data_IF_604281299342
#
_entry.id   IF_604281299342
#
_cell.length_a   1.000
_cell.length_b   1.000
_cell.length_c   1.000
_cell.angle_alpha   90.00
_cell.angle_beta   90.00
_cell.angle_gamma   90.00
#
_symmetry.space_group_name_H-M   'P 1'
#
loop_
_entity.id
_entity.type
_entity.pdbx_description
1 polymer ?
#
# COMPACT_ATOMS: atom_id res chain seq x y z
N UNK A 1 -18.58 36.59 14.59
CA UNK A 1 -18.43 35.68 13.82
C UNK A 1 -16.49 35.58 14.15
N UNK A 2 -15.85 34.62 14.55
CA UNK A 2 -14.92 34.44 14.78
C UNK A 2 -14.08 34.18 12.88
N UNK A 3 -13.26 35.24 12.37
CA UNK A 3 -13.15 34.77 11.03
C UNK A 3 -11.63 33.54 11.60
N UNK A 4 -11.42 32.59 11.11
CA UNK A 4 -10.57 31.81 11.39
C UNK A 4 -9.41 32.04 10.77
N UNK A 5 -7.67 31.97 10.70
CA UNK A 5 -6.79 32.65 10.14
C UNK A 5 -6.55 31.86 8.84
N UNK A 6 -6.05 32.73 7.92
CA UNK A 6 -6.12 32.15 6.45
C UNK A 6 -4.86 30.92 6.67
N UNK A 7 -5.27 29.64 6.20
CA UNK A 7 -4.30 28.67 5.99
C UNK A 7 -2.63 29.23 5.86
N UNK A 8 -2.29 28.63 7.19
CA UNK A 8 -0.54 28.80 6.86
C UNK A 8 -0.10 28.03 5.54
N UNK A 9 -0.50 27.55 4.58
CA UNK A 9 0.51 26.46 3.48
C UNK A 9 -0.69 27.24 2.67
N UNK A 10 -0.04 27.02 0.78
CA UNK A 10 -0.85 27.07 0.19
C UNK A 10 -1.53 25.78 -0.07
N UNK A 11 -3.22 25.58 -0.52
CA UNK A 11 -4.07 25.04 -0.48
C UNK A 11 -3.48 23.58 -1.00
N UNK A 12 -3.02 24.00 -2.72
CA UNK A 12 -2.06 22.92 -3.39
C UNK A 12 -1.42 21.99 -2.48
N UNK A 13 -0.45 22.64 -1.72
CA UNK A 13 0.38 21.69 -0.34
C UNK A 13 0.25 20.63 0.09
N UNK A 14 -1.17 21.61 0.48
CA UNK A 14 -2.26 20.33 1.83
C UNK A 14 -2.97 19.01 0.41
N UNK A 15 -3.28 19.58 -0.81
CA UNK A 15 -3.87 18.58 -1.29
C UNK A 15 -2.98 17.54 -2.04
N UNK A 16 -2.11 18.24 -2.08
CA UNK A 16 -0.83 16.93 -2.57
C UNK A 16 -0.50 16.35 -1.70
N UNK A 17 0.28 16.47 -0.19
CA UNK A 17 0.16 15.90 1.10
C UNK A 17 -0.68 14.77 1.47
N UNK A 18 -2.01 15.19 1.60
CA UNK A 18 -3.15 14.09 1.47
C UNK A 18 -2.85 13.40 0.15
N UNK A 19 -2.95 13.29 -1.20
CA UNK A 19 -2.74 13.04 -2.04
C UNK A 19 -1.42 11.60 -2.16
N UNK A 20 -0.46 11.97 -1.79
CA UNK A 20 0.77 11.36 -1.02
C UNK A 20 0.05 10.38 -0.27
N UNK A 21 -0.19 10.58 0.57
CA UNK A 21 -0.01 9.85 2.30
C UNK A 21 -1.28 8.92 1.71
N UNK A 22 -2.43 9.22 0.81
CA UNK A 22 -3.57 8.27 0.67
C UNK A 22 -3.38 7.21 -0.85
N UNK A 23 -1.98 7.56 -1.50
CA UNK A 23 -1.79 6.86 -2.76
C UNK A 23 -1.04 5.74 -1.45
N UNK A 24 -0.06 5.85 -0.14
CA UNK A 24 0.83 4.99 0.19
C UNK A 24 -0.02 3.94 0.74
N UNK A 25 -1.16 4.59 1.08
CA UNK A 25 -2.44 3.82 1.84
C UNK A 25 -2.73 2.95 1.10
N UNK A 26 -2.94 2.91 0.28
CA UNK A 26 -3.35 2.43 -0.89
C UNK A 26 -2.85 1.34 -1.32
N UNK A 27 -1.65 1.31 -1.94
CA UNK A 27 -0.38 0.32 -1.97
C UNK A 27 -0.67 -0.40 -0.79
N UNK A 28 -0.66 -0.19 0.49
CA UNK A 28 -0.24 -1.29 1.81
C UNK A 28 -1.49 -1.62 1.24
N UNK A 29 -2.26 -1.58 1.65
CA UNK A 29 -3.54 -1.94 1.58
C UNK A 29 -4.32 -3.15 0.48
N UNK A 30 -3.64 -2.47 -0.86
CA UNK A 30 -4.08 -3.32 -1.84
C UNK A 30 -2.60 -4.78 -1.56
N UNK A 31 -1.47 -4.77 -0.86
CA UNK A 31 -1.07 -6.04 -0.95
C UNK A 31 -1.31 -6.75 0.22
N UNK A 32 -1.82 -6.08 0.91
CA UNK A 32 -3.29 -6.79 2.09
C UNK A 32 -3.75 -7.62 2.08
N UNK A 33 -4.78 -6.83 0.75
CA UNK A 33 -5.68 -7.43 -0.22
C UNK A 33 -5.93 -8.45 -0.47
N UNK A 34 -4.88 -8.31 -1.39
CA UNK A 34 -3.92 -9.59 -2.24
C UNK A 34 -3.65 -11.03 -1.58
N UNK A 35 -3.05 -10.74 -0.60
CA UNK A 35 -2.97 -11.80 0.14
C UNK A 35 -4.18 -12.56 1.19
N UNK A 36 -4.82 -11.57 1.63
CA UNK A 36 -5.77 -12.14 1.95
C UNK A 36 -7.13 -12.75 0.62
N UNK A 37 -6.38 -11.98 -0.07
CA UNK A 37 -7.83 -12.96 -1.37
C UNK A 37 -7.57 -14.38 -1.44
N UNK A 38 -6.46 -14.78 -1.25
CA UNK A 38 -6.37 -16.48 -1.29
C UNK A 38 -7.01 -17.29 -0.26
N UNK A 39 -6.97 -17.13 1.40
CA UNK A 39 -7.59 -17.76 2.04
C UNK A 39 -9.39 -17.63 1.84
N UNK A 40 -9.60 -15.97 1.60
CA UNK A 40 -11.12 -15.87 1.26
C UNK A 40 -11.47 -16.98 -0.14
N UNK A 41 -11.05 -16.87 -1.25
CA UNK A 41 -11.06 -17.69 -1.78
C UNK A 41 -11.64 -19.63 -1.36
N UNK A 42 -10.58 -19.81 -0.61
CA UNK A 42 -10.39 -21.38 0.32
C UNK A 42 -12.12 -20.94 0.76
N UNK A 43 -12.32 -20.16 2.00
CA UNK A 43 -12.96 -20.07 2.42
C UNK A 43 -14.48 -20.20 1.85
N UNK A 44 -14.49 -19.44 0.52
CA UNK A 44 -16.05 -19.60 -0.03
C UNK A 44 -15.86 -20.57 -1.26
N UNK A 45 -15.07 -21.41 -1.16
CA UNK A 45 -14.85 -22.57 -1.96
C UNK A 45 -15.43 -23.69 -1.57
N UNK A 46 -15.09 -23.56 0.50
CA UNK A 46 -15.71 -24.42 1.39
C UNK A 46 -17.26 -24.31 2.26
N UNK A 47 -17.50 -23.02 1.72
CA UNK A 47 -18.81 -22.35 2.34
C UNK A 47 -19.83 -23.02 1.54
N UNK A 48 -19.15 -22.81 0.16
CA UNK A 48 -20.28 -23.60 -1.13
C UNK A 48 -20.07 -24.88 -1.09
N UNK A 49 -21.80 -25.19 -1.63
CA UNK A 49 -21.57 -26.94 -2.17
C UNK A 49 -20.42 -27.30 -3.50
N UNK A 50 -19.90 -28.35 -3.28
CA UNK A 50 -18.64 -28.66 -3.95
C UNK A 50 -18.51 -28.06 -5.44
N UNK A 51 -17.87 -27.03 -5.40
CA UNK A 51 -17.64 -26.12 -7.02
C UNK A 51 -15.93 -26.32 -7.54
N UNK A 52 -15.98 -27.27 -8.07
CA UNK A 52 -14.46 -27.26 -9.01
C UNK A 52 -13.54 -25.94 -8.32
N UNK A 53 -12.14 -26.67 -8.00
CA UNK A 53 -11.00 -25.26 -7.82
C UNK A 53 -10.96 -25.27 -9.51
N UNK A 54 -10.75 -23.19 -9.00
CA UNK A 54 -10.15 -23.16 -10.75
C UNK A 54 -9.48 -21.97 -10.00
N UNK A 55 -8.63 -22.04 -11.57
CA UNK A 55 -7.09 -21.25 -11.23
C UNK A 55 -7.48 -19.28 -11.28
N UNK A 56 -8.05 -19.03 -12.49
CA UNK A 56 -8.78 -18.15 -12.68
C UNK A 56 -9.39 -17.45 -11.61
N UNK A 57 -10.66 -18.00 -10.82
CA UNK A 57 -11.18 -17.48 -9.42
C UNK A 57 -10.32 -16.97 -8.47
N UNK A 58 -9.66 -17.84 -8.27
CA UNK A 58 -8.74 -17.97 -7.65
C UNK A 58 -7.97 -16.30 -7.86
N UNK A 59 -7.65 -16.48 -8.83
CA UNK A 59 -6.52 -14.73 -8.99
C UNK A 59 -7.55 -13.83 -9.28
N UNK A 60 -9.01 -14.12 -9.78
CA UNK A 60 -9.99 -12.82 -9.84
C UNK A 60 -10.21 -12.51 -8.38
N UNK A 61 -10.48 -13.61 -7.73
CA UNK A 61 -11.02 -13.29 -6.40
C UNK A 61 -9.86 -12.62 -5.77
N UNK A 62 -8.21 -12.51 -5.76
CA UNK A 62 -7.25 -12.16 -5.12
C UNK A 62 -7.09 -11.02 -5.77
N UNK A 63 -7.42 -10.62 -7.09
CA UNK A 63 -7.22 -8.87 -7.34
C UNK A 63 -8.37 -8.05 -7.13
N UNK A 64 -9.40 -8.85 -6.99
CA UNK A 64 -10.53 -8.12 -6.47
C UNK A 64 -10.44 -7.81 -5.06
N UNK A 65 -10.08 -8.74 -4.27
CA UNK A 65 -9.87 -8.23 -2.81
C UNK A 65 -8.47 -7.56 -2.71
N UNK A 66 -7.57 -7.05 -3.45
CA UNK A 66 -6.45 -5.67 -3.67
C UNK A 66 -7.19 -4.74 -3.75
N UNK A 67 -7.99 -4.46 -4.61
CA UNK A 67 -8.85 -3.61 -5.47
C UNK A 67 -9.49 -3.09 -4.12
N UNK A 68 -10.02 -4.12 -3.71
CA UNK A 68 -11.94 -3.57 -2.74
C UNK A 68 -10.90 -3.51 -1.55
N UNK A 69 -9.69 -3.86 -1.00
CA UNK A 69 -9.31 -3.42 0.58
C UNK A 69 -8.26 -2.27 0.02
N UNK A 70 -7.65 -1.94 -1.18
CA UNK A 70 -7.08 -0.81 -1.73
C UNK A 70 -7.68 0.68 -1.36
N UNK A 71 -9.31 0.31 -2.45
CA UNK A 71 -9.89 1.55 -2.13
C UNK A 71 -10.60 1.53 -0.35
N UNK A 72 -10.89 0.66 -0.16
CA UNK A 72 -11.42 0.74 1.91
C UNK A 72 -10.13 1.53 2.55
N UNK A 73 -9.09 0.97 2.34
CA UNK A 73 -7.62 1.88 2.80
C UNK A 73 -7.13 3.24 2.45
N UNK A 74 -7.65 3.64 0.93
CA UNK A 74 -7.76 5.12 0.99
C UNK A 74 -8.87 5.96 0.93
N UNK A 75 -10.01 5.61 1.31
CA UNK A 75 -10.87 5.98 1.88
C UNK A 75 -10.52 6.22 3.52
N UNK A 76 -10.32 5.36 4.21
CA UNK A 76 -9.55 5.71 5.80
C UNK A 76 -8.67 6.56 5.47
N UNK A 77 -7.53 6.68 4.93
CA UNK A 77 -6.65 7.15 5.00
C UNK A 77 -7.45 8.47 4.89
N UNK A 78 -7.83 8.91 3.54
CA UNK A 78 -8.15 10.29 3.14
C UNK A 78 -9.22 10.83 4.16
N UNK A 79 -10.54 10.22 4.65
CA UNK A 79 -10.70 10.68 5.80
C UNK A 79 -10.26 11.20 7.00
N UNK A 80 -9.15 10.40 7.15
CA UNK A 80 -8.43 10.79 8.49
C UNK A 80 -7.74 11.90 8.35
N UNK A 81 -7.30 12.46 6.83
CA UNK A 81 -6.39 13.58 6.32
C UNK A 81 -7.12 14.37 6.25
N UNK A 82 -8.22 14.55 5.95
CA UNK A 82 -9.13 15.76 6.20
C UNK A 82 -9.39 16.00 7.36
N UNK A 83 -9.02 15.26 8.25
CA UNK A 83 -9.34 16.02 10.16
C UNK A 83 -7.72 16.72 10.47
N UNK A 84 -6.63 16.13 9.97
CA UNK A 84 -5.49 16.65 10.35
C UNK A 84 -4.84 18.07 10.22
N UNK A 85 -4.07 18.67 11.12
CA UNK A 85 -3.62 19.98 10.43
C UNK A 85 -2.79 19.47 9.37
N UNK A 86 -2.34 20.28 8.69
CA UNK A 86 -1.84 20.66 7.74
C UNK A 86 0.21 20.26 7.70
N UNK A 87 0.30 21.16 9.62
CA UNK A 87 1.97 20.71 9.86
C UNK A 87 1.80 18.83 10.46
N UNK A 88 1.27 18.64 10.72
CA UNK A 88 1.04 16.85 11.02
C UNK A 88 1.10 15.94 9.38
N UNK A 89 0.45 16.34 8.81
CA UNK A 89 0.48 16.08 7.34
C UNK A 89 2.04 16.50 6.29
N UNK A 90 2.07 17.39 6.77
CA UNK A 90 4.01 17.92 5.99
C UNK A 90 4.47 16.69 6.89
N UNK A 91 4.97 16.51 8.25
CA UNK A 91 5.54 15.82 8.93
C UNK A 91 5.70 14.27 8.56
N UNK A 92 4.28 14.30 8.43
CA UNK A 92 3.97 12.81 8.08
C UNK A 92 4.23 12.21 6.44
N UNK A 93 4.42 13.59 5.39
CA UNK A 93 5.19 13.26 4.29
C UNK A 93 6.78 12.76 4.36
N UNK A 94 6.98 13.27 4.64
CA UNK A 94 8.06 13.44 4.87
C UNK A 94 9.11 12.10 6.08
N UNK A 95 8.37 11.66 6.88
CA UNK A 95 8.36 10.39 7.30
C UNK A 95 8.02 9.53 6.39
N UNK A 96 7.44 8.91 5.41
CA UNK A 96 6.97 8.35 4.46
C UNK A 96 7.45 8.75 3.71
N UNK A 97 8.09 9.58 2.96
CA UNK A 97 9.52 9.74 1.82
C UNK A 97 10.27 9.39 1.84
N UNK A 98 10.90 9.42 3.24
CA UNK A 98 12.32 9.00 3.64
C UNK A 98 12.68 8.06 4.52
N UNK A 99 11.62 7.25 4.82
CA UNK A 99 11.49 6.21 5.32
C UNK A 99 12.21 4.56 4.34
N UNK A 100 13.70 4.31 4.42
CA UNK A 100 14.03 2.99 3.88
C UNK A 100 13.45 2.09 4.11
N UNK A 101 12.41 1.88 4.71
CA UNK A 101 12.09 0.58 5.30
C UNK A 101 10.45 0.02 4.19
N UNK A 102 10.09 1.28 4.26
CA UNK A 102 8.93 1.48 2.83
C UNK A 102 9.62 1.63 1.42
N UNK A 103 10.68 2.13 1.08
CA UNK A 103 11.16 2.03 -0.61
C UNK A 103 11.67 0.60 -0.34
N UNK A 104 12.03 -0.26 0.30
CA UNK A 104 12.19 -1.74 0.27
C UNK A 104 11.11 -2.23 0.24
N UNK A 105 10.02 -2.59 0.72
CA UNK A 105 8.81 -2.48 1.07
C UNK A 105 8.04 -2.62 -0.36
N UNK A 106 8.10 -1.20 -1.16
CA UNK A 106 7.64 -1.38 -2.23
C UNK A 106 8.53 -1.68 -3.21
N UNK A 107 9.54 -2.32 -3.31
CA UNK A 107 10.93 -3.00 -3.96
C UNK A 107 10.53 -4.44 -4.06
N UNK A 108 10.14 -4.85 -3.20
CA UNK A 108 9.81 -6.63 -3.01
C UNK A 108 8.29 -6.59 -3.59
N UNK A 109 7.89 -5.55 -3.47
CA UNK A 109 6.66 -6.00 -3.93
C UNK A 109 6.53 -5.72 -5.48
N UNK A 110 7.07 -5.02 -6.26
CA UNK A 110 6.95 -4.58 -7.36
C UNK A 110 8.22 -5.46 -8.26
N UNK A 111 9.52 -6.05 -7.41
CA UNK A 111 9.93 -7.84 -7.92
C UNK A 111 9.21 -8.68 -8.06
N UNK A 112 8.67 -8.35 -6.98
CA UNK A 112 7.17 -9.36 -6.88
C UNK A 112 6.25 -9.95 -7.70
N UNK A 113 5.83 -8.53 -8.12
CA UNK A 113 5.00 -8.09 -9.01
C UNK A 113 5.39 -8.61 -10.63
N UNK A 114 6.47 -8.03 -10.92
CA UNK A 114 7.02 -8.35 -12.11
C UNK A 114 7.39 -10.26 -12.34
N UNK A 115 7.78 -10.65 -11.37
CA UNK A 115 8.09 -12.23 -11.47
C UNK A 115 6.34 -12.83 -11.52
N UNK A 116 5.80 -12.49 -10.53
CA UNK A 116 4.52 -13.28 -10.27
C UNK A 116 3.80 -12.75 -12.62
N UNK A 117 3.73 -11.82 -12.86
CA UNK A 117 3.14 -11.85 -14.28
C UNK A 117 4.12 -12.29 -15.23
N UNK A 118 5.30 -12.88 -14.93
CA UNK A 118 5.73 -13.79 -16.01
C UNK A 118 5.90 -14.88 -15.69
N UNK A 119 5.81 -15.78 -14.44
CA UNK A 119 5.65 -17.21 -13.63
C UNK A 119 4.13 -17.32 -13.69
N UNK A 120 3.72 -16.63 -13.43
CA UNK A 120 1.58 -17.20 -13.47
C UNK A 120 1.81 -17.74 -14.86
N UNK A 121 1.54 -16.68 -15.86
CA UNK A 121 1.24 -17.31 -17.57
C UNK A 121 2.03 -18.35 -17.88
N UNK A 122 2.95 -18.70 -17.57
CA UNK A 122 3.85 -19.19 -18.04
C UNK A 122 3.58 -20.52 -17.75
N UNK A 123 3.05 -20.80 -16.25
CA UNK A 123 2.69 -21.81 -15.64
C UNK A 123 0.77 -22.61 -15.86
N UNK A 124 0.54 -21.58 -15.77
CA UNK A 124 -0.89 -21.74 -16.07
C UNK A 124 -1.59 -21.64 -17.09
N UNK A 125 -0.62 -21.19 -18.53
CA UNK A 125 -1.16 -21.23 -19.38
C UNK A 125 -2.78 -21.29 -20.46
N UNK A 126 -2.72 -22.87 -20.33
CA UNK A 126 -4.08 -23.04 -20.23
C UNK A 126 -4.92 -22.93 -19.27
N UNK A 127 -5.37 -22.12 -18.20
CA UNK A 127 -5.75 -22.62 -17.22
C UNK A 127 -6.75 -21.53 -17.21
N UNK A 128 -6.32 -20.22 -17.49
CA UNK A 128 -7.45 -18.74 -17.59
C UNK A 128 -6.67 -18.29 -18.81
N UNK A 129 -7.69 -17.08 -18.90
CA UNK A 129 -7.30 -15.78 -20.04
C UNK A 129 -5.78 -15.34 -19.17
N UNK A 130 -5.33 -14.71 -20.68
CA UNK A 130 -3.74 -14.24 -20.16
C UNK A 130 -3.72 -13.13 -19.77
N UNK A 131 -5.19 -11.91 -19.83
CA UNK A 131 -5.47 -11.06 -19.04
C UNK A 131 -5.38 -10.92 -17.35
N UNK A 132 -6.24 -12.42 -17.12
CA UNK A 132 -6.76 -12.72 -15.18
C UNK A 132 -5.52 -13.79 -15.49
N UNK A 133 -3.96 -14.08 -15.84
CA UNK A 133 -2.62 -14.68 -15.42
C UNK A 133 -1.69 -13.59 -15.23
N UNK A 134 -2.22 -12.38 -16.14
CA UNK A 134 -1.36 -11.39 -15.87
C UNK A 134 -1.43 -10.61 -14.47
N UNK A 135 -2.43 -10.05 -14.72
CA UNK A 135 -2.84 -9.31 -13.74
C UNK A 135 -3.62 -10.04 -11.87
N UNK A 136 -3.84 -11.27 -12.17
CA UNK A 136 -3.41 -12.33 -11.06
C UNK A 136 -2.24 -12.15 -10.82
N UNK A 137 -1.33 -13.07 -11.67
CA UNK A 137 -0.22 -13.10 -11.04
C UNK A 137 0.69 -11.99 -10.74
N UNK A 138 0.82 -10.51 -11.45
CA UNK A 138 1.26 -9.76 -10.85
C UNK A 138 0.53 -9.47 -9.35
N UNK A 139 -0.65 -9.28 -9.17
CA UNK A 139 -0.85 -9.05 -7.43
C UNK A 139 -0.52 -9.92 -6.93
N UNK A 140 -0.90 -10.91 -7.08
CA UNK A 140 -0.70 -12.13 -6.05
C UNK A 140 0.89 -11.65 -6.09
N UNK A 141 1.91 -11.80 -7.11
CA UNK A 141 3.47 -11.09 -6.79
C UNK A 141 3.64 -10.39 -6.35
N UNK A 142 2.70 -8.71 -6.33
CA UNK A 142 2.83 -7.86 -5.12
C UNK A 142 2.71 -8.14 -4.00
N UNK A 143 1.40 -9.54 -3.70
CA UNK A 143 1.23 -9.21 -2.13
C UNK A 143 2.24 -10.28 -1.92
N UNK A 144 3.18 -11.55 -2.35
CA UNK A 144 4.32 -11.88 -1.89
C UNK A 144 5.54 -11.31 -1.53
N UNK A 145 5.68 -10.44 -2.69
CA UNK A 145 6.99 -9.56 -2.04
C UNK A 145 6.98 -8.93 -0.95
N UNK A 146 5.68 -8.58 -0.51
CA UNK A 146 5.57 -7.29 0.78
C UNK A 146 5.52 -8.47 1.76
N UNK A 147 4.64 -9.20 1.20
CA UNK A 147 5.04 -9.94 3.26
C UNK A 147 6.23 -10.80 3.33
N UNK A 148 7.35 -11.51 2.09
CA UNK A 148 8.64 -11.29 2.59
C UNK A 148 9.14 -10.44 2.78
N UNK A 149 9.54 -9.10 2.59
CA UNK A 149 9.49 -8.02 3.15
C UNK A 149 9.57 -7.74 4.75
N UNK A 150 7.99 -7.94 5.47
CA UNK A 150 7.62 -7.91 6.56
C UNK A 150 8.18 -9.33 7.18
N UNK A 151 8.12 -10.45 6.67
CA UNK A 151 9.07 -11.82 7.24
C UNK A 151 10.15 -11.06 7.75
N UNK A 152 10.93 -10.96 6.43
CA UNK A 152 12.36 -10.60 6.69
C UNK A 152 12.48 -9.40 7.92
N UNK A 153 11.74 -8.41 7.81
CA UNK A 153 11.81 -7.27 9.23
C UNK A 153 11.01 -8.01 10.62
N UNK A 154 10.99 -9.26 10.61
CA UNK A 154 10.12 -9.89 11.49
C UNK A 154 11.59 -10.68 12.11
N UNK A 155 12.27 -11.13 11.18
CA UNK A 155 13.31 -12.20 11.60
C UNK A 155 14.47 -11.41 12.10
N UNK A 156 15.01 -10.14 12.16
CA UNK A 156 15.75 -9.17 12.54
C UNK A 156 16.79 -8.51 11.03
N UNK A 157 16.46 -9.30 9.98
CA UNK A 157 17.19 -8.21 8.81
C UNK A 157 16.70 -6.98 8.49
N UNK A 158 16.30 -6.23 9.44
CA UNK A 158 15.19 -4.64 9.13
C UNK A 158 16.42 -3.85 8.33
N UNK A 159 15.48 -3.27 7.40
CA UNK A 159 16.44 -2.03 6.40
C UNK A 159 16.75 -1.06 8.12
N UNK A 160 18.53 -0.55 8.21
CA UNK A 160 18.68 0.73 8.88
C UNK A 160 18.02 1.49 8.60
N UNK A 161 17.08 2.31 9.90
CA UNK A 161 16.66 3.16 10.20
C UNK A 161 17.12 4.36 9.04
N UNK A 162 16.86 4.81 7.88
CA UNK A 162 17.21 5.81 7.33
C UNK A 162 17.63 7.25 8.26
N UNK A 163 18.66 8.16 7.70
CA UNK A 163 19.00 9.32 8.44
C UNK A 163 17.49 10.16 8.59
N UNK A 164 17.17 10.19 9.87
CA UNK A 164 15.44 11.22 9.99
C UNK A 164 16.12 12.72 9.73
N UNK A 165 16.00 13.27 8.67
CA UNK A 165 15.87 14.24 8.24
C UNK A 165 15.90 15.71 9.72
N UNK A 166 16.46 16.30 10.07
CA UNK A 166 16.50 17.18 11.00
C UNK A 166 15.32 18.10 10.58
N UNK A 167 14.11 18.14 11.03
CA UNK A 167 13.16 19.05 11.05
C UNK A 167 13.95 20.22 11.73
N UNK A 168 14.02 21.37 11.11
CA UNK A 168 14.45 22.46 12.26
C UNK A 168 13.51 22.81 12.86
N UNK A 169 13.74 22.76 14.13
CA UNK A 169 12.78 23.06 15.67
C UNK A 169 12.39 24.66 15.03
N UNK A 170 11.00 24.45 15.01
CA UNK A 170 10.35 25.73 15.27
C UNK A 170 10.42 26.18 16.90
N UNK A 171 11.75 26.56 17.18
CA UNK A 171 11.85 27.20 18.46
C UNK A 171 11.48 28.21 18.53
N UNK A 172 10.42 29.00 19.17
CA UNK A 172 10.62 30.68 19.34
C UNK A 172 11.55 31.44 20.00
N UNK A 173 12.55 30.62 20.34
CA UNK A 173 13.95 31.27 20.89
C UNK A 173 14.56 31.32 19.85
N UNK A 174 14.75 30.88 18.72
CA UNK A 174 15.42 31.29 17.72
C UNK A 174 15.37 32.97 16.90
N UNK A 175 13.95 33.01 17.16
CA UNK A 175 13.28 34.74 16.63
C UNK A 175 13.90 35.28 17.19
N UNK A 176 14.45 35.60 18.02
CA UNK A 176 15.06 37.00 19.02
C UNK A 176 16.38 37.15 18.75
N UNK A 177 17.25 37.29 17.97
CA UNK A 177 18.46 37.31 17.42
C UNK A 177 18.72 38.44 16.04
#
# INVERSE_FOLDING_TARGET
MARLPPPLFPAEQWTSDNAYITARSMKSSFAIGAIFGVPLYFGLLLSKRPRKFSVERLLNVSTLSGIGVASAGGLVAYSRNTLSDAATLKRRRVELAYSASLRREDDFGTIGAILGVCLVPAIFWTRAGLLDLTLGGGTLGYGGGFLIHHWQTLVGNSAGKAAEPEIPSDDPRMRRR
#
